data_IF_515976227750
#
_entry.id   IF_515976227750
#
_cell.length_a   1.000
_cell.length_b   1.000
_cell.length_c   1.000
_cell.angle_alpha   90.00
_cell.angle_beta   90.00
_cell.angle_gamma   90.00
#
_symmetry.space_group_name_H-M   'P 1'
#
loop_
_entity.id
_entity.type
_entity.pdbx_description
1 polymer ?
#
# COMPACT_ATOMS: atom_id res chain seq x y z
N UNK A 1 -62.50 14.09 32.77
CA UNK A 1 -61.40 13.09 32.24
C UNK A 1 -60.17 13.27 33.50
N UNK A 2 -60.62 12.14 34.21
CA UNK A 2 -59.20 11.16 34.52
C UNK A 2 -58.45 11.97 35.44
N UNK A 3 -58.72 11.51 37.00
CA UNK A 3 -58.19 10.91 37.88
C UNK A 3 -56.39 10.06 37.89
N UNK A 4 -55.57 10.59 38.69
CA UNK A 4 -54.56 10.46 38.99
C UNK A 4 -54.37 9.67 40.51
N UNK A 5 -54.01 8.23 40.51
CA UNK A 5 -53.69 7.64 41.49
C UNK A 5 -52.05 7.87 41.90
N UNK A 6 -51.69 7.48 43.37
CA UNK A 6 -50.69 6.63 43.64
C UNK A 6 -49.38 6.79 43.75
N UNK A 7 -48.61 7.26 44.82
CA UNK A 7 -47.38 6.84 45.75
C UNK A 7 -47.06 5.44 45.46
N UNK A 8 -45.19 5.86 45.06
CA UNK A 8 -44.28 4.81 45.34
C UNK A 8 -43.00 5.60 46.02
N UNK A 9 -42.80 5.23 47.12
CA UNK A 9 -41.54 5.70 47.52
C UNK A 9 -40.72 4.45 47.49
N UNK A 10 -40.12 4.48 46.48
CA UNK A 10 -38.45 3.26 46.93
C UNK A 10 -36.77 4.22 47.01
N UNK A 11 -36.51 4.12 48.22
CA UNK A 11 -34.98 4.00 48.43
C UNK A 11 -34.25 3.74 47.93
N UNK A 12 -33.23 3.69 46.92
CA UNK A 12 -32.32 3.10 46.41
C UNK A 12 -31.11 4.04 46.50
N UNK A 13 -29.76 3.51 47.26
CA UNK A 13 -29.12 4.12 47.66
C UNK A 13 -28.49 3.63 46.56
N UNK A 14 -27.75 4.59 45.89
CA UNK A 14 -26.70 4.70 45.09
C UNK A 14 -25.47 4.36 45.96
N UNK A 15 -25.09 3.38 46.36
CA UNK A 15 -23.19 3.36 46.54
C UNK A 15 -22.80 3.82 45.35
N UNK A 16 -21.56 4.64 45.39
CA UNK A 16 -20.38 4.82 44.80
C UNK A 16 -19.44 3.86 44.58
N UNK A 17 -18.95 3.36 43.91
CA UNK A 17 -18.08 2.26 43.90
C UNK A 17 -16.73 2.75 43.97
N UNK A 18 -16.08 3.21 44.21
CA UNK A 18 -14.70 3.61 43.64
C UNK A 18 -13.70 2.44 42.32
N UNK A 19 -14.63 2.83 41.81
CA UNK A 19 -13.25 2.19 40.48
C UNK A 19 -11.88 2.66 40.55
N UNK A 20 -11.06 1.82 41.11
CA UNK A 20 -9.63 1.90 40.99
C UNK A 20 -8.85 1.83 39.59
N UNK A 21 -9.02 3.15 38.71
CA UNK A 21 -8.12 2.81 38.12
C UNK A 21 -6.81 2.17 38.30
N UNK A 22 -6.33 1.10 38.06
CA UNK A 22 -5.83 0.54 37.91
C UNK A 22 -4.94 1.05 36.55
N UNK A 23 -3.95 1.33 36.35
CA UNK A 23 -3.12 2.02 35.58
C UNK A 23 -2.30 0.68 35.47
N UNK A 24 -2.72 -0.32 34.69
CA UNK A 24 -1.39 -0.84 33.73
C UNK A 24 -0.17 -0.46 33.27
N UNK A 25 0.45 0.12 34.08
CA UNK A 25 2.17 0.10 33.56
C UNK A 25 2.16 -1.04 32.36
N UNK A 26 1.33 -1.16 31.03
CA UNK A 26 2.10 -2.03 30.07
C UNK A 26 3.51 -1.88 30.19
N UNK A 27 4.17 -2.69 30.73
CA UNK A 27 5.77 -2.76 30.54
C UNK A 27 5.98 -2.80 29.02
N UNK A 28 6.00 -1.59 28.46
CA UNK A 28 6.62 -1.60 26.89
C UNK A 28 7.67 -2.58 27.08
N UNK A 29 7.64 -3.68 27.16
CA UNK A 29 8.96 -4.64 26.57
C UNK A 29 9.21 -3.84 25.30
N UNK A 30 10.48 -3.33 25.40
CA UNK A 30 11.11 -3.07 24.30
C UNK A 30 10.75 -3.54 23.10
N UNK A 31 10.54 -3.00 21.70
CA UNK A 31 10.26 -3.43 20.44
C UNK A 31 11.88 -4.08 20.36
N UNK A 32 11.44 -5.21 20.35
CA UNK A 32 12.68 -6.47 19.79
C UNK A 32 12.46 -5.96 18.30
N UNK A 33 13.54 -5.04 17.86
CA UNK A 33 14.08 -4.76 16.62
C UNK A 33 14.59 -6.51 16.22
N UNK A 34 14.17 -7.03 15.40
CA UNK A 34 14.42 -8.04 14.59
C UNK A 34 14.95 -7.71 13.20
N UNK A 35 16.38 -7.91 13.62
CA UNK A 35 17.38 -7.87 12.31
C UNK A 35 16.67 -8.95 11.26
N UNK A 36 16.79 -8.96 9.97
CA UNK A 36 16.31 -9.73 8.87
C UNK A 36 17.97 -9.95 8.02
N UNK A 37 18.19 -10.93 7.47
CA UNK A 37 19.03 -11.46 6.14
C UNK A 37 18.58 -10.66 5.05
N UNK A 38 18.68 -10.32 4.27
CA UNK A 38 18.80 -9.85 3.07
C UNK A 38 18.04 -10.55 2.27
N UNK A 39 18.52 -11.74 1.89
CA UNK A 39 17.46 -13.01 1.57
C UNK A 39 16.19 -13.32 2.06
N UNK A 40 16.56 -13.42 2.85
CA UNK A 40 15.21 -13.54 4.20
C UNK A 40 13.70 -13.01 4.21
N UNK A 41 14.87 -11.20 3.93
CA UNK A 41 13.31 -10.63 3.33
C UNK A 41 13.10 -10.34 2.65
N UNK A 42 13.62 -10.82 0.99
CA UNK A 42 13.33 -10.61 -0.22
C UNK A 42 12.12 -11.70 -0.48
N UNK A 43 12.66 -12.92 0.25
CA UNK A 43 11.95 -14.36 0.25
C UNK A 43 10.35 -13.95 1.02
N UNK A 44 10.43 -13.15 2.16
CA UNK A 44 9.08 -12.61 2.57
C UNK A 44 8.11 -11.42 1.83
N UNK A 45 8.88 -10.66 1.40
CA UNK A 45 8.28 -9.65 -0.22
C UNK A 45 8.03 -10.64 -0.78
N UNK A 46 8.35 -11.42 -1.44
CA UNK A 46 7.83 -12.19 -2.60
C UNK A 46 7.26 -13.30 -2.22
N UNK A 47 6.72 -13.74 -1.12
CA UNK A 47 5.57 -14.59 -0.54
C UNK A 47 4.39 -13.97 -0.51
N UNK A 48 4.79 -12.23 0.12
CA UNK A 48 3.57 -11.82 -0.25
C UNK A 48 3.38 -11.04 -1.29
N UNK A 49 4.05 -10.68 -2.23
CA UNK A 49 3.26 -10.84 -3.85
C UNK A 49 5.09 -11.52 -4.75
N UNK A 50 4.64 -12.66 -4.98
CA UNK A 50 5.38 -13.06 -6.06
C UNK A 50 5.85 -12.18 -7.10
N UNK A 51 7.33 -12.05 -7.86
CA UNK A 51 7.34 -11.34 -8.66
C UNK A 51 6.99 -11.92 -10.24
N UNK A 52 6.48 -13.18 -9.73
CA UNK A 52 5.69 -13.94 -10.94
C UNK A 52 4.44 -12.85 -11.38
N UNK A 53 3.97 -12.31 -10.89
CA UNK A 53 2.74 -11.35 -10.93
C UNK A 53 2.84 -10.54 -11.75
N UNK A 54 4.56 -9.73 -11.98
CA UNK A 54 4.87 -8.95 -12.80
C UNK A 54 4.33 -8.78 -14.68
N UNK A 55 4.18 -7.61 -14.57
CA UNK A 55 3.84 -7.50 -16.01
C UNK A 55 5.60 -7.85 -17.15
N UNK A 56 5.53 -8.96 -18.20
CA UNK A 56 6.91 -9.17 -18.67
C UNK A 56 7.77 -7.74 -19.12
N UNK A 57 7.29 -6.69 -19.29
CA UNK A 57 8.25 -5.13 -19.49
C UNK A 57 8.85 -4.69 -18.78
N UNK A 58 8.43 -5.10 -17.18
CA UNK A 58 8.48 -4.56 -15.83
C UNK A 58 9.81 -4.94 -15.59
N UNK A 59 10.98 -3.81 -14.63
CA UNK A 59 11.85 -4.20 -14.00
C UNK A 59 11.58 -4.25 -12.96
N UNK A 60 11.00 -5.25 -11.97
CA UNK A 60 10.94 -5.79 -10.20
C UNK A 60 12.09 -6.41 -10.28
N UNK A 61 11.91 -6.62 -8.18
CA UNK A 61 12.92 -7.23 -7.92
C UNK A 61 13.70 -6.00 -7.14
N UNK A 62 14.56 -7.10 -6.99
CA UNK A 62 16.15 -6.16 -6.27
C UNK A 62 16.72 -5.92 -7.34
N UNK A 63 17.26 -4.07 -7.57
CA UNK A 63 17.61 -3.62 -8.48
C UNK A 63 18.81 -2.84 -8.49
N UNK A 64 19.01 -2.56 -6.83
CA UNK A 64 20.56 -2.59 -6.28
C UNK A 64 20.80 -3.74 -4.85
N UNK A 65 21.68 -4.51 -5.24
CA UNK A 65 22.01 -5.43 -4.16
C UNK A 65 23.32 -4.57 -3.64
N UNK A 66 23.36 -4.26 -2.12
CA UNK A 66 24.61 -4.38 -1.26
C UNK A 66 25.35 -5.49 -0.81
N UNK A 67 26.66 -5.67 -0.94
CA UNK A 67 27.80 -6.94 -0.67
C UNK A 67 27.63 -7.52 0.21
N UNK A 68 27.29 -8.74 0.27
CA UNK A 68 27.09 -10.06 1.03
C UNK A 68 28.01 -9.98 2.38
N UNK A 69 27.88 -10.22 3.51
CA UNK A 69 26.50 -10.28 4.11
C UNK A 69 26.22 -9.13 4.16
N UNK A 70 24.91 -9.39 4.28
CA UNK A 70 23.94 -7.97 4.07
C UNK A 70 22.55 -8.20 5.11
N UNK A 71 22.34 -7.50 6.70
CA UNK A 71 21.69 -7.33 7.41
C UNK A 71 20.76 -6.29 7.60
N UNK A 72 19.54 -6.18 7.06
CA UNK A 72 18.04 -5.04 6.76
C UNK A 72 17.50 -5.34 8.32
N UNK A 73 18.20 -3.45 8.90
CA UNK A 73 17.46 -3.27 10.64
C UNK A 73 16.32 -2.04 10.06
N UNK A 74 16.57 -1.58 9.15
CA UNK A 74 15.57 -0.48 8.46
C UNK A 74 15.38 -0.50 7.29
N UNK A 75 13.96 -1.05 7.09
CA UNK A 75 13.35 -1.22 5.80
C UNK A 75 12.90 0.31 5.49
N UNK A 76 13.12 1.18 4.55
CA UNK A 76 12.72 2.43 4.05
C UNK A 76 11.49 2.02 2.56
N UNK A 77 10.49 3.07 3.15
CA UNK A 77 8.81 2.97 1.99
C UNK A 77 8.71 3.94 1.22
N UNK A 78 9.04 3.61 -0.53
CA UNK A 78 8.85 4.97 -0.87
C UNK A 78 7.76 4.82 -2.37
N UNK A 79 6.98 5.41 -2.65
CA UNK A 79 6.19 5.83 -3.71
C UNK A 79 7.66 5.88 -4.82
N UNK A 80 8.30 7.05 -4.96
CA UNK A 80 9.01 7.24 -6.08
C UNK A 80 10.42 7.67 -5.42
N UNK A 81 11.57 7.02 -5.87
CA UNK A 81 12.79 7.28 -5.09
C UNK A 81 13.18 8.43 -6.12
N UNK A 82 12.94 9.82 -5.71
CA UNK A 82 14.04 10.45 -6.20
C UNK A 82 15.34 11.03 -5.52
N UNK A 83 16.20 12.05 -5.66
CA UNK A 83 17.01 11.96 -5.18
C UNK A 83 17.00 12.87 -3.63
N UNK A 84 16.10 13.86 -3.37
CA UNK A 84 15.44 13.94 -1.48
C UNK A 84 15.13 12.92 -1.05
N UNK A 85 14.50 11.83 -1.60
CA UNK A 85 13.91 11.11 -0.52
C UNK A 85 15.22 9.91 -0.59
N UNK A 86 16.18 9.66 -1.05
CA UNK A 86 16.98 9.41 -1.28
C UNK A 86 17.91 9.31 0.12
N UNK A 87 18.38 10.85 0.06
CA UNK A 87 18.76 11.65 1.06
C UNK A 87 18.20 11.38 2.62
N UNK A 88 16.62 11.54 2.43
CA UNK A 88 15.93 11.12 3.64
C UNK A 88 16.32 9.50 4.27
N UNK A 89 16.04 8.86 3.18
CA UNK A 89 16.36 7.42 3.62
C UNK A 89 17.52 7.26 4.18
N UNK A 90 18.81 7.67 3.62
CA UNK A 90 20.52 7.64 4.27
C UNK A 90 20.29 8.55 5.64
N UNK A 91 19.69 9.47 5.62
CA UNK A 91 19.38 10.28 6.95
C UNK A 91 18.70 8.90 8.26
N UNK A 92 17.91 8.39 7.53
CA UNK A 92 17.22 7.59 8.33
C UNK A 92 17.94 5.85 8.81
N UNK A 93 19.07 6.16 7.72
CA UNK A 93 19.62 4.71 8.32
C UNK A 93 18.93 3.89 7.54
N UNK A 94 18.57 3.67 6.73
CA UNK A 94 17.83 2.60 5.75
C UNK A 94 18.64 1.66 5.24
N UNK A 95 18.22 0.24 5.50
CA UNK A 95 19.48 -0.55 4.75
C UNK A 95 19.31 -1.21 3.49
N UNK A 96 17.74 -1.27 3.23
CA UNK A 96 16.80 -1.50 2.09
C UNK A 96 15.83 -0.11 2.04
N UNK A 97 15.50 -0.04 0.83
CA UNK A 97 14.87 1.25 0.23
C UNK A 97 13.59 0.34 -0.63
N UNK A 98 12.45 0.06 -0.24
CA UNK A 98 11.15 -0.68 -1.41
C UNK A 98 10.90 0.91 -1.82
N UNK A 99 11.10 1.09 -3.28
CA UNK A 99 10.15 1.88 -3.74
C UNK A 99 9.55 1.68 -4.87
N UNK A 100 8.24 2.13 -4.62
CA UNK A 100 7.18 1.36 -5.71
C UNK A 100 7.42 1.08 -7.21
N UNK A 101 8.01 2.71 -7.72
CA UNK A 101 8.39 2.70 -8.71
C UNK A 101 9.78 2.08 -8.87
N UNK A 102 10.00 1.33 -10.25
CA UNK A 102 11.56 1.02 -10.08
C UNK A 102 12.63 2.18 -11.06
N UNK A 103 13.35 2.60 -9.82
CA UNK A 103 14.32 3.80 -10.61
C UNK A 103 15.17 3.50 -11.75
N UNK A 104 15.77 2.42 -11.74
CA UNK A 104 16.05 1.47 -12.79
C UNK A 104 14.67 0.79 -14.10
N UNK A 105 14.62 2.19 -14.38
CA UNK A 105 13.20 1.30 -15.69
C UNK A 105 14.07 0.90 -16.71
N UNK A 106 15.02 1.38 -16.88
CA UNK A 106 15.91 0.51 -18.56
C UNK A 106 17.56 0.44 -17.84
N UNK A 107 17.76 -0.92 -19.13
CA UNK A 107 19.22 -0.85 -18.56
C UNK A 107 19.84 0.20 -18.56
N UNK A 108 21.02 0.28 -17.44
CA UNK A 108 22.11 1.49 -17.53
C UNK A 108 23.53 0.91 -18.29
N UNK A 109 24.13 1.17 -19.56
CA UNK A 109 25.08 0.63 -20.02
C UNK A 109 26.41 1.31 -19.33
N UNK A 110 26.24 2.54 -18.37
CA UNK A 110 27.27 2.95 -17.72
C UNK A 110 26.75 3.51 -16.71
N UNK A 111 27.11 3.33 -15.13
CA UNK A 111 27.15 4.12 -14.08
C UNK A 111 27.70 5.30 -13.66
N UNK A 112 27.50 6.78 -13.94
CA UNK A 112 28.42 7.81 -13.50
C UNK A 112 27.63 9.04 -12.78
N UNK A 113 27.80 9.96 -12.45
CA UNK A 113 27.63 10.79 -12.07
C UNK A 113 26.75 11.69 -13.05
N UNK A 114 26.28 11.06 -14.24
CA UNK A 114 25.50 12.28 -15.08
C UNK A 114 24.09 12.21 -15.03
N UNK A 115 23.46 11.40 -14.61
CA UNK A 115 21.98 11.71 -14.58
C UNK A 115 21.62 11.14 -13.40
N UNK A 116 20.23 11.92 -12.64
CA UNK A 116 20.47 11.37 -11.48
C UNK A 116 19.52 10.16 -11.05
N UNK A 117 19.10 9.28 -12.25
CA UNK A 117 19.35 8.07 -11.93
C UNK A 117 19.92 7.00 -11.41
N UNK A 118 21.03 7.47 -12.36
CA UNK A 118 22.37 6.57 -11.98
C UNK A 118 23.23 7.28 -10.61
N UNK A 119 22.87 8.39 -10.34
CA UNK A 119 23.81 8.80 -8.92
C UNK A 119 22.70 8.34 -7.85
N UNK A 120 21.30 8.12 -8.04
CA UNK A 120 20.87 7.29 -7.09
C UNK A 120 21.64 5.72 -7.14
N UNK A 121 22.00 5.45 -8.04
CA UNK A 121 22.62 3.55 -7.79
C UNK A 121 24.03 3.67 -7.20
N UNK A 122 24.90 5.13 -7.61
CA UNK A 122 25.99 5.29 -6.58
C UNK A 122 25.78 5.58 -5.64
N UNK A 123 25.01 6.36 -5.28
CA UNK A 123 24.92 6.60 -3.97
C UNK A 123 24.20 5.53 -2.81
N UNK A 124 23.57 4.95 -3.45
CA UNK A 124 22.80 3.75 -2.95
C UNK A 124 24.08 2.67 -2.47
N UNK A 125 24.57 2.16 -3.31
CA UNK A 125 25.68 1.62 -3.42
C UNK A 125 27.31 1.94 -2.40
N UNK A 126 27.31 3.25 -2.92
CA UNK A 126 28.66 3.51 -1.56
C UNK A 126 27.89 3.76 -0.39
N UNK A 127 26.44 3.44 0.42
CA UNK A 127 26.07 3.96 1.09
C UNK A 127 25.97 2.16 1.78
N UNK A 128 25.77 1.38 0.97
CA UNK A 128 25.20 -0.20 0.97
C UNK A 128 24.20 -0.49 1.45
N UNK A 129 23.45 0.63 0.89
CA UNK A 129 22.04 0.06 1.25
C UNK A 129 21.18 -0.68 -0.35
N UNK A 130 19.87 -1.36 -0.44
CA UNK A 130 19.56 -2.36 -1.35
C UNK A 130 18.32 -1.26 -1.55
N UNK A 131 17.58 -1.55 -3.38
CA UNK A 131 17.02 -1.04 -3.28
C UNK A 131 16.24 -2.10 -4.42
N UNK A 132 15.01 -2.27 -4.02
CA UNK A 132 13.81 -3.48 -4.56
C UNK A 132 12.33 -2.41 -4.51
N UNK A 133 11.86 -3.15 -6.06
CA UNK A 133 11.01 -2.46 -6.54
C UNK A 133 9.85 -3.87 -6.85
N UNK A 134 8.63 -3.87 -6.52
CA UNK A 134 7.40 -4.77 -6.87
C UNK A 134 6.56 -4.39 -7.84
N UNK A 135 6.15 -2.70 -7.82
CA UNK A 135 5.29 -2.23 -9.03
C UNK A 135 4.41 -3.13 -9.50
N UNK A 136 4.24 -3.30 -10.31
CA UNK A 136 3.10 -4.29 -11.33
C UNK A 136 2.81 -5.38 -10.97
N UNK A 137 4.12 -5.97 -9.97
CA UNK A 137 3.50 -7.80 -9.00
C UNK A 137 2.66 -6.91 -7.55
N UNK A 138 2.62 -6.09 -7.48
CA UNK A 138 2.31 -5.64 -6.18
C UNK A 138 0.60 -4.62 -6.54
N UNK A 139 0.75 -4.66 -8.18
CA UNK A 139 -0.69 -4.24 -8.84
C UNK A 139 -1.86 -5.34 -9.43
N UNK A 140 -1.04 -6.21 -9.06
CA UNK A 140 -1.51 -7.92 -9.47
C UNK A 140 -1.44 -8.56 -8.48
N UNK A 141 -0.98 -8.38 -6.94
CA UNK A 141 -1.49 -9.69 -6.28
C UNK A 141 -2.69 -9.30 -5.57
N UNK A 142 -3.60 -10.66 -4.71
CA UNK A 142 -4.78 -10.59 -4.34
C UNK A 142 -4.33 -9.80 -3.07
N UNK A 143 -3.72 -9.61 -1.85
CA UNK A 143 -3.84 -8.23 -1.05
C UNK A 143 -3.13 -6.87 -1.52
N UNK A 144 -3.13 -7.03 -2.88
CA UNK A 144 -1.96 -5.86 -3.88
C UNK A 144 -2.81 -4.57 -3.44
N UNK A 145 -2.00 -3.61 -4.12
CA UNK A 145 -2.48 -2.19 -4.36
C UNK A 145 -3.83 -1.82 -4.90
N UNK A 146 -4.71 -2.56 -6.06
CA UNK A 146 -5.64 -2.64 -6.65
C UNK A 146 -7.16 -3.69 -5.67
N UNK A 147 -6.59 -4.74 -4.78
CA UNK A 147 -7.92 -5.14 -4.20
C UNK A 147 -7.72 -3.82 -3.09
N UNK A 148 -6.63 -3.54 -2.58
CA UNK A 148 -6.80 -2.12 -1.08
C UNK A 148 -7.43 -0.81 -2.04
N UNK A 149 -7.43 -0.76 -3.03
CA UNK A 149 -8.35 1.05 -3.48
C UNK A 149 -9.71 0.02 -3.95
N UNK A 150 -10.06 -1.20 -4.43
CA UNK A 150 -11.06 -2.08 -4.26
C UNK A 150 -12.38 -1.91 -3.16
N UNK A 151 -11.33 -2.01 -2.26
CA UNK A 151 -12.10 -2.21 -0.57
C UNK A 151 -12.56 -0.83 -0.34
N UNK A 152 -11.65 0.16 -0.31
CA UNK A 152 -12.12 1.72 -0.48
C UNK A 152 -13.74 1.87 -0.87
N UNK A 153 -13.76 1.13 -1.89
CA UNK A 153 -15.34 1.93 -2.58
C UNK A 153 -16.29 1.27 -2.08
N UNK A 154 -16.12 0.35 -1.14
CA UNK A 154 -17.72 -0.54 -0.38
C UNK A 154 -17.18 -2.05 -1.07
N UNK A 155 -18.18 -2.30 -0.56
CA UNK A 155 -18.65 -4.08 -0.79
C UNK A 155 -18.79 -3.81 -2.59
N UNK A 156 -18.01 -4.60 -3.14
CA UNK A 156 -18.18 -4.35 -4.73
C UNK A 156 -17.39 -6.05 -5.32
N UNK A 157 -18.00 -6.85 -6.46
CA UNK A 157 -17.28 -7.46 -6.88
C UNK A 157 -16.39 -6.99 -7.87
N UNK A 158 -14.92 -7.22 -7.80
CA UNK A 158 -14.27 -6.99 -8.63
C UNK A 158 -13.53 -7.58 -9.41
N UNK A 159 -13.28 -7.78 -10.73
CA UNK A 159 -12.63 -8.89 -11.45
C UNK A 159 -11.65 -8.16 -12.38
N UNK A 160 -10.33 -8.62 -12.92
CA UNK A 160 -9.58 -7.97 -13.29
C UNK A 160 -9.68 -7.75 -15.20
N UNK A 161 -8.88 -6.64 -15.42
CA UNK A 161 -8.75 -6.41 -17.12
C UNK A 161 -7.89 -7.71 -17.79
N UNK A 162 -7.06 -7.58 -17.41
CA UNK A 162 -6.24 -8.57 -17.74
C UNK A 162 -5.80 -9.41 -16.65
N UNK A 163 -5.54 -10.66 -17.05
CA UNK A 163 -5.49 -12.32 -16.18
C UNK A 163 -3.68 -12.01 -15.97
N UNK A 164 -3.21 -11.97 -14.59
CA UNK A 164 -1.77 -12.80 -14.31
C UNK A 164 -1.78 -14.22 -15.21
N UNK A 165 -0.43 -14.52 -15.91
CA UNK A 165 -0.41 -15.68 -16.15
C UNK A 165 0.51 -16.82 -15.42
N UNK A 166 0.87 -16.24 -14.28
CA UNK A 166 1.92 -16.63 -13.23
C UNK A 166 1.39 -18.10 -12.72
N UNK A 167 1.52 -18.95 -13.29
CA UNK A 167 1.89 -20.27 -12.83
C UNK A 167 1.04 -20.83 -11.36
N UNK A 168 2.15 -20.24 -10.60
CA UNK A 168 1.65 -21.11 -9.03
C UNK A 168 0.70 -20.03 -8.13
N UNK A 169 0.13 -19.11 -8.75
CA UNK A 169 -0.90 -18.38 -8.09
C UNK A 169 -1.52 -17.43 -9.01
N UNK A 170 -2.51 -18.10 -10.35
CA UNK A 170 -3.38 -17.38 -11.29
C UNK A 170 -4.25 -16.49 -10.19
N UNK A 171 -3.30 -15.09 -9.79
CA UNK A 171 -3.39 -14.31 -9.74
C UNK A 171 -4.70 -13.59 -10.72
N UNK A 172 -5.58 -13.15 -10.64
CA UNK A 172 -6.67 -12.55 -11.22
C UNK A 172 -5.84 -11.39 -12.11
N UNK A 173 -4.94 -10.69 -12.00
CA UNK A 173 -3.98 -10.04 -12.52
C UNK A 173 -4.21 -8.21 -12.27
N UNK A 174 -3.27 -7.69 -13.27
CA UNK A 174 -3.76 -6.10 -13.18
C UNK A 174 -4.80 -5.77 -13.69
N UNK A 175 -5.40 -4.69 -12.46
CA UNK A 175 -6.51 -4.16 -12.66
C UNK A 175 -6.89 -2.77 -12.80
N UNK A 176 -7.90 -1.98 -14.30
CA UNK A 176 -8.22 -0.91 -13.97
C UNK A 176 -9.29 -1.28 -13.43
N UNK A 177 -10.01 -0.07 -12.59
CA UNK A 177 -11.14 -0.65 -11.57
C UNK A 177 -12.18 -0.43 -12.74
N UNK A 178 -13.27 -0.88 -13.18
CA UNK A 178 -14.51 -1.10 -14.08
C UNK A 178 -15.65 -1.08 -13.20
N UNK A 179 -16.58 0.41 -13.14
CA UNK A 179 -18.25 -0.05 -12.68
C UNK A 179 -18.53 0.37 -13.84
N UNK A 180 -19.38 -1.19 -13.97
CA UNK A 180 -20.46 -1.35 -14.52
C UNK A 180 -22.04 -0.69 -13.65
N UNK A 181 -22.40 0.28 -14.03
CA UNK A 181 -23.75 0.31 -13.38
C UNK A 181 -25.04 1.04 -14.27
N UNK A 182 -25.80 0.29 -13.62
CA UNK A 182 -27.42 -0.14 -14.87
C UNK A 182 -28.26 0.85 -14.53
N UNK A 183 -27.87 1.39 -13.44
CA UNK A 183 -29.15 3.43 -13.06
C UNK A 183 -27.70 3.76 -12.89
N UNK A 184 -28.65 5.26 -13.24
CA UNK A 184 -27.57 6.64 -13.35
C UNK A 184 -26.89 7.31 -11.83
N UNK A 185 -28.43 6.88 -10.92
CA UNK A 185 -28.59 7.15 -9.55
C UNK A 185 -27.10 6.32 -8.90
N UNK A 186 -27.00 5.05 -9.17
CA UNK A 186 -25.60 4.38 -8.64
C UNK A 186 -24.43 5.05 -8.81
N UNK A 187 -24.24 5.75 -10.28
CA UNK A 187 -22.96 6.16 -10.73
C UNK A 187 -22.88 7.34 -9.75
N UNK A 188 -24.29 8.39 -9.22
CA UNK A 188 -23.77 9.47 -8.51
C UNK A 188 -23.59 8.87 -7.34
N UNK A 189 -23.65 7.55 -6.68
CA UNK A 189 -23.16 7.08 -5.45
C UNK A 189 -21.85 7.04 -5.33
N UNK A 190 -21.26 6.18 -6.54
CA UNK A 190 -19.90 5.59 -6.53
C UNK A 190 -19.56 7.16 -6.64
N UNK A 191 -19.65 8.45 -7.45
CA UNK A 191 -18.91 9.24 -7.99
C UNK A 191 -18.81 10.02 -6.32
N UNK A 192 -19.74 9.97 -5.30
CA UNK A 192 -20.19 10.41 -3.95
C UNK A 192 -19.10 9.95 -3.24
N UNK A 193 -18.93 8.66 -3.34
CA UNK A 193 -17.86 7.71 -2.44
C UNK A 193 -16.75 8.16 -2.79
N UNK A 194 -16.47 8.08 -3.98
CA UNK A 194 -14.65 8.53 -4.19
C UNK A 194 -14.93 9.90 -3.77
N UNK A 195 -15.40 11.34 -4.51
CA UNK A 195 -15.08 12.57 -3.71
C UNK A 195 -15.51 12.34 -2.11
N UNK A 196 -16.01 11.91 -1.71
CA UNK A 196 -15.85 11.26 0.14
C UNK A 196 -14.86 11.23 0.67
N UNK A 197 -13.21 10.41 -0.26
CA UNK A 197 -12.35 9.97 0.41
C UNK A 197 -11.12 11.70 0.50
N UNK A 198 -11.07 11.63 1.85
CA UNK A 198 -10.26 12.80 2.38
C UNK A 198 -8.91 12.49 1.38
N UNK A 199 -8.74 13.81 1.07
CA UNK A 199 -7.85 14.01 0.10
C UNK A 199 -7.11 13.75 -1.24
N UNK A 200 -8.45 12.93 -2.09
CA UNK A 200 -8.20 12.89 -3.32
C UNK A 200 -9.47 13.79 -3.92
N UNK A 201 -8.66 14.79 -5.13
CA UNK A 201 -9.69 15.66 -5.73
C UNK A 201 -9.67 14.87 -7.00
N UNK A 202 -11.44 14.88 -7.96
CA UNK A 202 -12.24 13.90 -8.66
C UNK A 202 -12.73 15.07 -9.61
N UNK A 203 -11.81 14.54 -11.03
CA UNK A 203 -12.07 15.07 -11.81
C UNK A 203 -13.05 14.17 -12.91
N UNK A 204 -14.45 14.58 -13.34
CA UNK A 204 -14.71 13.78 -14.16
C UNK A 204 -15.16 14.20 -15.54
N UNK A 205 -15.22 13.42 -16.32
CA UNK A 205 -15.34 13.18 -17.99
C UNK A 205 -16.24 12.50 -18.51
N UNK A 206 -17.62 13.31 -18.86
CA UNK A 206 -18.10 12.64 -19.21
C UNK A 206 -17.89 12.26 -20.89
N UNK A 207 -17.87 11.03 -21.52
CA UNK A 207 -17.20 11.30 -22.95
C UNK A 207 -18.76 11.03 -23.86
N UNK A 208 -19.20 11.71 -24.63
CA UNK A 208 -20.19 11.30 -25.44
C UNK A 208 -19.87 10.40 -26.53
N UNK A 209 -20.38 9.60 -26.65
CA UNK A 209 -20.93 9.01 -27.39
C UNK A 209 -20.45 7.23 -27.12
N UNK A 210 -21.52 5.95 -27.35
CA UNK A 210 -21.14 4.23 -27.68
C UNK A 210 -20.38 3.81 -26.98
N UNK A 211 -20.07 2.87 -26.38
CA UNK A 211 -19.70 1.79 -26.30
C UNK A 211 -18.37 2.08 -24.64
N UNK A 212 -18.59 1.37 -23.80
CA UNK A 212 -17.83 0.90 -22.47
C UNK A 212 -16.82 2.28 -21.99
N UNK A 213 -17.46 2.87 -20.74
CA UNK A 213 -16.68 3.94 -19.79
C UNK A 213 -16.14 2.87 -18.94
N UNK A 214 -14.70 3.52 -18.79
CA UNK A 214 -13.29 2.99 -18.59
C UNK A 214 -13.01 3.90 -17.49
N UNK A 215 -12.35 3.87 -15.99
CA UNK A 215 -11.33 4.63 -15.28
C UNK A 215 -10.72 4.22 -14.82
N UNK A 216 -9.84 4.34 -15.32
CA UNK A 216 -8.33 4.56 -14.48
C UNK A 216 -8.37 5.52 -13.46
N UNK A 217 -7.65 5.12 -12.22
CA UNK A 217 -7.21 5.09 -10.91
C UNK A 217 -5.78 5.38 -11.42
N UNK A 218 -5.04 6.38 -11.29
CA UNK A 218 -3.54 6.81 -11.21
C UNK A 218 -3.35 7.24 -9.72
#
# INVERSE_FOLDING_TARGET
YSVLPDFCMLSSRVRLVPTAVRLVHSLIRGSSRSFMDLQALLSSLNDFASLSFAESWDNVGLLVEPSPPHTVNTLFLTNDLTEGVMEEALQKKADLILSYHPPIFRPMKRITWKTWKERLVIRALENRVGIYSPHTAYDAAPQGVNNWLAKGLGVCTSRPIHASRAPDYPTEGTHRVEFNVTHTQDLDKVISAVKGIAGVSVTSFSARYNIFSSFCVY
#
